data_IF_237234205757
#
_entry.id   IF_237234205757
#
_cell.length_a   1.000
_cell.length_b   1.000
_cell.length_c   1.000
_cell.angle_alpha   90.00
_cell.angle_beta   90.00
_cell.angle_gamma   90.00
#
_symmetry.space_group_name_H-M   'P 1'
#
loop_
_entity.id
_entity.type
_entity.pdbx_description
1 polymer ?
2 polymer ?
3 non-polymer ?
4 non-polymer ?
5 non-polymer ?
6 non-polymer ?
7 non-polymer ?
8 water ?
#
# COMPACT_ATOMS: atom_id res chain seq x y z
N UNK A 1 -6.28 5.42 17.41
CA UNK A 1 -7.06 6.24 16.49
C UNK A 1 -8.56 6.15 16.81
N UNK A 2 -9.27 7.25 16.56
CA UNK A 2 -10.71 7.34 16.82
C UNK A 2 -11.39 7.98 15.63
N UNK A 3 -11.75 7.20 14.62
CA UNK A 3 -12.41 7.74 13.44
C UNK A 3 -13.88 8.06 13.74
N UNK A 4 -14.54 8.63 12.74
CA UNK A 4 -15.99 8.84 12.81
C UNK A 4 -16.58 8.60 11.44
N UNK A 5 -17.66 7.82 11.40
CA UNK A 5 -18.35 7.48 10.17
C UNK A 5 -19.80 7.96 10.26
N UNK A 6 -20.51 7.88 9.13
CA UNK A 6 -21.94 8.14 9.09
C UNK A 6 -22.72 6.92 8.63
N UNK A 7 -22.17 5.72 8.82
CA UNK A 7 -22.86 4.47 8.57
C UNK A 7 -22.72 3.56 9.79
N UNK A 8 -23.72 2.74 10.01
CA UNK A 8 -23.67 1.77 11.10
C UNK A 8 -22.87 0.54 10.66
N UNK A 9 -22.29 -0.16 11.62
CA UNK A 9 -21.45 -1.32 11.33
C UNK A 9 -22.34 -2.55 11.23
N UNK A 10 -22.42 -3.21 10.08
CA UNK A 10 -23.32 -4.35 9.94
C UNK A 10 -22.83 -5.58 10.66
N UNK A 11 -23.79 -6.42 11.06
CA UNK A 11 -23.50 -7.70 11.69
C UNK A 11 -23.01 -8.66 10.64
N UNK A 12 -21.92 -9.37 10.93
CA UNK A 12 -21.35 -10.36 10.04
C UNK A 12 -20.87 -11.54 10.85
N UNK A 13 -20.88 -12.70 10.25
CA UNK A 13 -20.43 -13.88 10.96
C UNK A 13 -18.92 -14.06 10.81
N UNK A 14 -18.29 -14.81 11.72
CA UNK A 14 -16.87 -15.12 11.54
C UNK A 14 -16.55 -15.79 10.21
N UNK A 15 -17.43 -16.66 9.71
CA UNK A 15 -17.13 -17.31 8.43
C UNK A 15 -17.17 -16.31 7.29
N UNK A 16 -18.08 -15.35 7.35
CA UNK A 16 -18.15 -14.32 6.30
C UNK A 16 -16.89 -13.46 6.33
N UNK A 17 -16.46 -13.05 7.51
CA UNK A 17 -15.28 -12.18 7.63
C UNK A 17 -14.05 -12.88 7.10
N UNK A 18 -13.89 -14.17 7.42
CA UNK A 18 -12.69 -14.91 7.06
C UNK A 18 -12.63 -15.30 5.59
N UNK A 19 -13.72 -15.16 4.82
CA UNK A 19 -13.61 -15.55 3.42
C UNK A 19 -12.56 -14.69 2.71
N UNK A 20 -11.73 -15.39 1.93
CA UNK A 20 -10.62 -14.73 1.25
C UNK A 20 -9.46 -14.32 2.13
N UNK A 21 -9.48 -14.69 3.40
CA UNK A 21 -8.39 -14.38 4.31
C UNK A 21 -7.65 -15.67 4.64
N UNK A 22 -6.40 -15.52 5.03
CA UNK A 22 -5.59 -16.62 5.51
C UNK A 22 -5.27 -16.41 6.98
N UNK A 23 -5.26 -17.49 7.73
CA UNK A 23 -4.99 -17.46 9.14
C UNK A 23 -3.49 -17.59 9.33
N UNK A 24 -2.88 -16.56 9.89
CA UNK A 24 -1.45 -16.55 10.19
C UNK A 24 -1.30 -16.95 11.66
N UNK A 25 -0.66 -18.07 11.96
CA UNK A 25 -0.56 -18.50 13.36
C UNK A 25 0.35 -17.58 14.16
N UNK A 26 0.12 -17.58 15.48
CA UNK A 26 1.01 -16.85 16.37
C UNK A 26 2.42 -17.40 16.29
N UNK A 27 3.40 -16.50 16.42
CA UNK A 27 4.78 -16.93 16.40
C UNK A 27 5.70 -15.74 16.22
N UNK A 28 6.95 -16.05 15.94
CA UNK A 28 7.97 -15.03 15.75
C UNK A 28 8.47 -15.01 14.31
N UNK A 29 9.02 -13.86 13.95
CA UNK A 29 9.71 -13.72 12.68
C UNK A 29 10.71 -12.60 12.82
N UNK A 30 11.65 -12.55 11.89
CA UNK A 30 12.65 -11.49 11.86
C UNK A 30 12.18 -10.40 10.92
N UNK A 31 11.83 -9.26 11.51
CA UNK A 31 11.34 -8.09 10.80
C UNK A 31 12.47 -7.12 10.52
N UNK A 32 12.34 -6.37 9.44
CA UNK A 32 13.30 -5.34 9.11
C UNK A 32 14.29 -5.80 8.06
N UNK A 33 15.21 -4.91 7.73
CA UNK A 33 16.23 -5.22 6.75
C UNK A 33 17.53 -4.55 7.06
N UNK A 34 18.59 -5.09 6.46
CA UNK A 34 19.95 -4.56 6.61
C UNK A 34 20.64 -4.45 5.27
N UNK A 35 19.88 -4.20 4.21
CA UNK A 35 20.48 -3.98 2.91
C UNK A 35 21.38 -2.75 2.98
N UNK A 36 22.65 -2.86 2.59
CA UNK A 36 23.54 -1.70 2.69
C UNK A 36 23.09 -0.49 1.88
N UNK A 37 22.25 -0.69 0.87
CA UNK A 37 21.77 0.40 0.02
C UNK A 37 20.48 1.03 0.52
N UNK A 38 19.93 0.56 1.63
CA UNK A 38 18.68 1.15 2.12
C UNK A 38 18.90 2.62 2.47
N UNK A 39 17.87 3.43 2.26
CA UNK A 39 17.95 4.84 2.59
C UNK A 39 17.83 4.99 4.10
N UNK A 40 18.82 5.59 4.79
CA UNK A 40 18.71 5.72 6.25
C UNK A 40 17.38 6.30 6.72
N UNK A 41 16.83 7.28 6.00
CA UNK A 41 15.61 7.94 6.43
C UNK A 41 14.40 7.01 6.44
N UNK A 42 14.49 5.85 5.78
CA UNK A 42 13.37 4.91 5.78
C UNK A 42 13.31 4.05 7.04
N UNK A 43 14.40 3.93 7.79
CA UNK A 43 14.39 3.11 8.97
C UNK A 43 14.03 1.66 8.74
N UNK A 44 14.64 1.02 7.73
CA UNK A 44 14.39 -0.39 7.49
C UNK A 44 14.96 -1.25 8.61
N UNK A 45 16.03 -0.80 9.26
CA UNK A 45 16.60 -1.54 10.36
C UNK A 45 16.11 -1.03 11.69
N UNK A 46 16.52 -1.71 12.78
CA UNK A 46 17.34 -2.92 12.75
C UNK A 46 16.52 -4.14 12.37
N UNK A 47 17.19 -5.22 11.96
CA UNK A 47 16.53 -6.52 11.94
C UNK A 47 16.26 -6.92 13.38
N UNK A 48 15.06 -7.41 13.66
CA UNK A 48 14.71 -7.78 15.03
C UNK A 48 13.71 -8.93 14.99
N UNK A 49 13.69 -9.71 16.06
CA UNK A 49 12.71 -10.76 16.22
C UNK A 49 11.47 -10.17 16.87
N UNK A 50 10.33 -10.37 16.23
CA UNK A 50 9.05 -9.87 16.67
C UNK A 50 8.12 -11.05 16.87
N UNK A 51 7.36 -11.01 17.96
CA UNK A 51 6.34 -12.03 18.23
C UNK A 51 4.97 -11.42 17.97
N UNK A 52 4.15 -12.15 17.22
CA UNK A 52 2.79 -11.72 16.91
C UNK A 52 1.77 -12.74 17.39
N UNK A 53 0.66 -12.22 17.86
CA UNK A 53 -0.51 -13.04 18.12
C UNK A 53 -1.13 -13.49 16.80
N UNK A 54 -1.88 -14.60 16.81
CA UNK A 54 -2.52 -15.06 15.56
C UNK A 54 -3.40 -13.96 14.96
N UNK A 55 -3.48 -13.94 13.63
CA UNK A 55 -4.33 -12.97 12.95
C UNK A 55 -4.72 -13.51 11.60
N UNK A 56 -5.74 -12.90 11.01
CA UNK A 56 -6.18 -13.17 9.65
C UNK A 56 -5.71 -12.02 8.77
N UNK A 57 -5.39 -12.33 7.51
CA UNK A 57 -5.03 -11.27 6.56
C UNK A 57 -5.56 -11.64 5.19
N UNK A 58 -6.00 -10.63 4.45
CA UNK A 58 -6.53 -10.83 3.11
C UNK A 58 -5.47 -11.39 2.15
N UNK A 59 -5.86 -12.39 1.36
CA UNK A 59 -4.99 -12.90 0.30
C UNK A 59 -4.78 -11.85 -0.77
N UNK A 60 -5.77 -11.00 -1.00
CA UNK A 60 -5.78 -10.04 -2.09
C UNK A 60 -5.96 -8.64 -1.53
N UNK A 61 -5.34 -7.65 -2.16
CA UNK A 61 -5.73 -6.29 -1.87
C UNK A 61 -7.22 -6.12 -2.19
N UNK A 62 -7.84 -5.17 -1.50
CA UNK A 62 -9.25 -4.89 -1.74
C UNK A 62 -9.46 -4.42 -3.17
N UNK A 63 -10.46 -4.97 -3.84
CA UNK A 63 -10.67 -4.73 -5.27
C UNK A 63 -11.68 -3.61 -5.49
N UNK A 64 -11.71 -3.12 -6.73
CA UNK A 64 -12.73 -2.15 -7.11
C UNK A 64 -14.14 -2.67 -6.85
N UNK A 65 -14.42 -3.90 -7.25
CA UNK A 65 -15.75 -4.46 -7.04
C UNK A 65 -16.13 -4.48 -5.57
N UNK A 66 -15.18 -4.85 -4.70
CA UNK A 66 -15.45 -4.87 -3.27
C UNK A 66 -15.66 -3.47 -2.72
N UNK A 67 -14.83 -2.51 -3.14
CA UNK A 67 -14.99 -1.15 -2.66
C UNK A 67 -16.32 -0.57 -3.14
N UNK A 68 -16.69 -0.85 -4.39
CA UNK A 68 -17.97 -0.40 -4.92
C UNK A 68 -19.14 -0.92 -4.07
N UNK A 69 -19.06 -2.16 -3.61
CA UNK A 69 -20.12 -2.69 -2.77
C UNK A 69 -20.20 -1.96 -1.44
N UNK A 70 -19.05 -1.61 -0.86
CA UNK A 70 -19.02 -0.81 0.35
C UNK A 70 -19.68 0.54 0.12
N UNK A 71 -19.32 1.22 -0.98
CA UNK A 71 -19.89 2.54 -1.25
C UNK A 71 -21.39 2.44 -1.50
N UNK A 72 -21.82 1.41 -2.23
CA UNK A 72 -23.24 1.15 -2.47
C UNK A 72 -24.02 1.06 -1.16
N UNK A 73 -23.45 0.29 -0.23
CA UNK A 73 -24.15 -0.02 1.01
C UNK A 73 -24.17 1.15 2.00
N UNK A 74 -23.23 2.09 1.89
CA UNK A 74 -23.02 3.09 2.93
C UNK A 74 -23.15 4.53 2.47
N UNK A 75 -23.03 4.79 1.17
CA UNK A 75 -22.93 6.16 0.70
C UNK A 75 -21.62 6.84 1.00
N UNK A 76 -20.59 6.07 1.37
CA UNK A 76 -19.33 6.67 1.77
C UNK A 76 -18.73 7.53 0.66
N UNK A 77 -18.22 8.70 1.05
CA UNK A 77 -17.56 9.65 0.16
C UNK A 77 -16.09 9.64 0.50
N UNK A 78 -15.25 9.38 -0.49
CA UNK A 78 -13.82 9.26 -0.22
C UNK A 78 -13.18 10.64 -0.10
N UNK A 79 -12.00 10.65 0.53
CA UNK A 79 -11.25 11.89 0.70
C UNK A 79 -10.98 12.56 -0.65
N UNK A 80 -10.61 11.77 -1.66
CA UNK A 80 -10.33 12.36 -2.98
C UNK A 80 -11.57 13.06 -3.55
N UNK A 81 -12.76 12.53 -3.28
CA UNK A 81 -13.97 13.19 -3.73
C UNK A 81 -14.22 14.47 -2.96
N UNK A 82 -13.94 14.48 -1.66
CA UNK A 82 -14.11 15.71 -0.88
C UNK A 82 -13.14 16.78 -1.36
N UNK A 83 -11.88 16.42 -1.57
CA UNK A 83 -10.88 17.38 -2.02
C UNK A 83 -11.13 17.78 -3.47
N UNK A 84 -11.67 16.86 -4.27
CA UNK A 84 -11.90 17.13 -5.68
C UNK A 84 -10.76 16.77 -6.60
N UNK A 85 -9.69 16.14 -6.10
CA UNK A 85 -8.56 15.77 -6.94
C UNK A 85 -7.78 14.66 -6.25
N UNK A 86 -6.93 14.01 -7.04
CA UNK A 86 -6.03 12.98 -6.55
C UNK A 86 -4.83 12.91 -7.48
N UNK A 87 -3.80 12.18 -7.05
CA UNK A 87 -2.55 12.09 -7.77
C UNK A 87 -2.59 10.96 -8.78
N UNK A 88 -2.21 11.29 -10.03
CA UNK A 88 -2.17 10.35 -11.16
C UNK A 88 -0.76 10.42 -11.74
N UNK A 89 -0.24 9.28 -12.17
CA UNK A 89 1.07 9.27 -12.81
C UNK A 89 0.98 9.95 -14.18
N UNK A 90 2.01 10.75 -14.50
CA UNK A 90 1.94 11.64 -15.66
C UNK A 90 1.60 10.88 -16.95
N UNK A 91 2.18 9.70 -17.14
CA UNK A 91 1.99 8.96 -18.39
C UNK A 91 0.57 8.46 -18.56
N UNK A 92 -0.23 8.46 -17.50
CA UNK A 92 -1.59 7.94 -17.53
C UNK A 92 -2.65 9.03 -17.65
N UNK A 93 -2.25 10.30 -17.69
CA UNK A 93 -3.19 11.41 -17.84
C UNK A 93 -3.45 11.60 -19.33
N UNK A 94 -4.69 11.42 -19.75
CA UNK A 94 -5.02 11.60 -21.16
C UNK A 94 -4.80 13.06 -21.55
N UNK A 95 -4.24 13.31 -22.74
CA UNK A 95 -4.04 14.69 -23.18
C UNK A 95 -5.37 15.44 -23.18
N UNK A 96 -5.32 16.70 -22.76
CA UNK A 96 -6.53 17.49 -22.65
C UNK A 96 -7.25 17.36 -21.32
N UNK A 97 -6.99 16.31 -20.54
CA UNK A 97 -7.56 16.24 -19.20
C UNK A 97 -7.10 17.47 -18.42
N UNK A 98 -8.01 18.23 -17.83
CA UNK A 98 -7.59 19.38 -17.02
C UNK A 98 -6.76 18.91 -15.84
N UNK A 99 -5.64 19.61 -15.60
CA UNK A 99 -4.75 19.28 -14.50
C UNK A 99 -4.38 20.54 -13.73
N UNK A 100 -4.10 20.36 -12.45
CA UNK A 100 -3.63 21.45 -11.61
C UNK A 100 -2.15 21.69 -11.86
N UNK A 101 -1.70 22.92 -11.61
CA UNK A 101 -0.29 23.26 -11.74
C UNK A 101 0.56 22.73 -10.60
N UNK A 102 -0.05 22.02 -9.65
CA UNK A 102 0.64 21.62 -8.43
C UNK A 102 1.88 20.79 -8.73
N UNK A 103 2.90 20.96 -7.90
CA UNK A 103 4.17 20.25 -8.00
C UNK A 103 4.40 19.50 -6.70
N UNK A 104 4.58 18.19 -6.78
CA UNK A 104 5.12 17.44 -5.66
C UNK A 104 6.64 17.67 -5.70
N UNK A 105 7.24 18.31 -4.70
CA UNK A 105 8.68 18.57 -4.80
C UNK A 105 9.45 17.27 -5.01
N UNK A 106 10.39 17.29 -5.95
CA UNK A 106 11.27 16.17 -6.24
C UNK A 106 10.61 15.10 -7.09
N UNK A 107 9.32 15.20 -7.39
CA UNK A 107 8.59 14.10 -8.03
C UNK A 107 7.64 14.67 -9.07
N UNK A 108 8.19 15.28 -10.13
CA UNK A 108 7.34 15.92 -11.14
C UNK A 108 6.50 14.95 -11.96
N UNK A 109 6.70 13.64 -11.82
CA UNK A 109 5.88 12.65 -12.51
C UNK A 109 4.49 12.50 -11.90
N UNK A 110 4.22 13.06 -10.72
CA UNK A 110 2.91 13.05 -10.12
C UNK A 110 2.12 14.27 -10.56
N UNK A 111 0.89 14.05 -11.00
CA UNK A 111 0.01 15.12 -11.46
C UNK A 111 -1.21 15.13 -10.56
N UNK A 112 -1.57 16.31 -10.06
CA UNK A 112 -2.81 16.48 -9.30
C UNK A 112 -3.93 16.71 -10.32
N UNK A 113 -4.88 15.79 -10.37
CA UNK A 113 -5.90 15.76 -11.42
C UNK A 113 -7.27 15.98 -10.78
N UNK A 114 -7.92 17.12 -11.04
CA UNK A 114 -9.30 17.30 -10.60
C UNK A 114 -10.18 16.16 -11.09
N UNK A 115 -10.99 15.62 -10.19
CA UNK A 115 -11.91 14.57 -10.55
C UNK A 115 -11.34 13.17 -10.67
N UNK A 116 -10.05 12.98 -10.40
CA UNK A 116 -9.51 11.64 -10.29
C UNK A 116 -9.93 11.06 -8.93
N UNK A 117 -10.50 9.86 -8.94
CA UNK A 117 -10.89 9.18 -7.70
C UNK A 117 -11.05 7.71 -8.02
N UNK A 118 -11.50 6.94 -7.02
CA UNK A 118 -11.42 5.49 -7.17
C UNK A 118 -12.16 4.99 -8.40
N UNK A 119 -13.29 5.64 -8.76
CA UNK A 119 -14.09 5.17 -9.88
C UNK A 119 -13.66 5.78 -11.20
N UNK A 120 -12.80 6.79 -11.17
CA UNK A 120 -12.27 7.45 -12.37
C UNK A 120 -10.78 7.65 -12.14
N UNK A 121 -9.98 6.59 -12.24
CA UNK A 121 -8.62 6.64 -11.67
C UNK A 121 -7.64 7.49 -12.44
N UNK A 122 -7.96 7.89 -13.66
CA UNK A 122 -7.13 8.81 -14.42
C UNK A 122 -7.80 10.15 -14.61
N UNK A 123 -8.91 10.40 -13.92
CA UNK A 123 -9.59 11.66 -14.00
C UNK A 123 -10.85 11.55 -14.83
N UNK A 124 -11.50 12.70 -15.05
CA UNK A 124 -12.75 12.70 -15.81
C UNK A 124 -12.56 12.03 -17.17
N UNK A 125 -13.48 11.14 -17.50
CA UNK A 125 -13.40 10.37 -18.72
C UNK A 125 -12.88 8.96 -18.55
N UNK A 126 -12.27 8.64 -17.41
CA UNK A 126 -11.81 7.29 -17.14
C UNK A 126 -12.83 6.59 -16.26
N UNK A 127 -12.71 5.26 -16.19
CA UNK A 127 -13.62 4.47 -15.38
C UNK A 127 -12.92 3.17 -15.00
N UNK A 128 -13.63 2.33 -14.26
CA UNK A 128 -13.11 1.04 -13.81
C UNK A 128 -13.88 -0.13 -14.42
N UNK A 129 -14.59 0.12 -15.50
CA UNK A 129 -15.43 -0.91 -16.12
C UNK A 129 -14.62 -2.15 -16.49
N UNK A 130 -13.35 -1.97 -16.89
CA UNK A 130 -12.47 -3.08 -17.25
C UNK A 130 -11.52 -3.46 -16.13
N UNK A 131 -11.73 -2.96 -14.93
CA UNK A 131 -10.83 -3.22 -13.79
C UNK A 131 -11.57 -3.66 -12.54
N UNK A 132 -12.68 -4.42 -12.63
CA UNK A 132 -13.39 -4.80 -11.40
C UNK A 132 -12.52 -5.54 -10.39
N UNK A 133 -11.59 -6.37 -10.85
CA UNK A 133 -10.76 -7.15 -9.93
C UNK A 133 -9.36 -6.56 -9.76
N UNK A 134 -9.15 -5.32 -10.18
CA UNK A 134 -7.93 -4.62 -9.84
C UNK A 134 -8.05 -4.05 -8.43
N UNK A 135 -6.92 -3.76 -7.79
CA UNK A 135 -6.98 -3.12 -6.47
C UNK A 135 -7.64 -1.76 -6.60
N UNK A 136 -8.49 -1.43 -5.63
CA UNK A 136 -9.01 -0.08 -5.58
C UNK A 136 -7.87 0.88 -5.25
N UNK A 137 -7.84 2.02 -5.93
CA UNK A 137 -6.84 3.05 -5.69
C UNK A 137 -7.53 4.38 -5.45
N UNK A 138 -6.72 5.42 -5.23
CA UNK A 138 -7.24 6.71 -4.79
C UNK A 138 -8.04 6.60 -3.52
N UNK A 139 -7.67 5.64 -2.68
CA UNK A 139 -8.24 5.50 -1.35
C UNK A 139 -7.20 5.94 -0.35
N UNK A 140 -7.60 6.83 0.54
CA UNK A 140 -6.73 7.31 1.59
C UNK A 140 -6.74 6.33 2.76
N UNK A 141 -5.90 6.61 3.74
CA UNK A 141 -5.88 5.79 4.94
C UNK A 141 -7.23 5.84 5.63
N UNK A 142 -7.86 7.03 5.67
CA UNK A 142 -9.20 7.15 6.24
C UNK A 142 -10.19 6.26 5.50
N UNK A 143 -10.17 6.31 4.17
CA UNK A 143 -11.09 5.48 3.39
C UNK A 143 -10.86 4.00 3.69
N UNK A 144 -9.58 3.60 3.78
CA UNK A 144 -9.24 2.20 4.03
C UNK A 144 -9.78 1.76 5.38
N UNK A 145 -9.59 2.58 6.41
CA UNK A 145 -10.10 2.23 7.73
C UNK A 145 -11.64 2.16 7.72
N UNK A 146 -12.29 3.07 7.00
CA UNK A 146 -13.74 3.03 6.87
C UNK A 146 -14.21 1.72 6.24
N UNK A 147 -13.63 1.34 5.10
CA UNK A 147 -13.95 0.06 4.47
C UNK A 147 -13.71 -1.10 5.43
N UNK A 148 -12.53 -1.13 6.04
CA UNK A 148 -12.17 -2.25 6.89
C UNK A 148 -13.18 -2.39 8.03
N UNK A 149 -13.53 -1.27 8.66
CA UNK A 149 -14.48 -1.30 9.77
C UNK A 149 -15.85 -1.80 9.30
N UNK A 150 -16.32 -1.28 8.16
CA UNK A 150 -17.58 -1.78 7.61
C UNK A 150 -17.53 -3.28 7.35
N UNK A 151 -16.37 -3.80 6.91
CA UNK A 151 -16.19 -5.20 6.57
C UNK A 151 -16.00 -6.08 7.79
N UNK A 152 -15.92 -5.51 8.99
CA UNK A 152 -15.68 -6.28 10.19
C UNK A 152 -14.22 -6.58 10.44
N UNK A 153 -13.35 -5.71 9.94
CA UNK A 153 -11.90 -5.97 9.86
C UNK A 153 -11.18 -4.72 10.33
N UNK A 154 -9.89 -4.64 10.02
CA UNK A 154 -9.02 -3.53 10.38
C UNK A 154 -7.85 -3.51 9.40
N UNK A 155 -7.00 -2.51 9.50
CA UNK A 155 -5.75 -2.57 8.75
C UNK A 155 -4.72 -3.41 9.51
N UNK A 156 -3.83 -4.07 8.80
CA UNK A 156 -2.74 -4.77 9.48
C UNK A 156 -1.78 -3.77 10.09
N UNK A 157 -1.15 -4.16 11.20
CA UNK A 157 0.02 -3.42 11.62
C UNK A 157 1.15 -3.67 10.62
N UNK A 158 2.18 -2.84 10.68
CA UNK A 158 3.31 -3.06 9.78
C UNK A 158 3.92 -4.44 10.03
N UNK A 159 4.01 -4.84 11.29
CA UNK A 159 4.60 -6.14 11.59
C UNK A 159 3.74 -7.29 11.07
N UNK A 160 2.43 -7.19 11.22
CA UNK A 160 1.54 -8.20 10.66
C UNK A 160 1.68 -8.25 9.15
N UNK A 161 1.68 -7.08 8.50
CA UNK A 161 1.82 -7.03 7.06
C UNK A 161 3.10 -7.74 6.65
N UNK A 162 4.20 -7.41 7.33
CA UNK A 162 5.50 -7.94 6.90
C UNK A 162 5.61 -9.45 7.19
N UNK A 163 5.09 -9.90 8.33
CA UNK A 163 5.13 -11.33 8.58
C UNK A 163 4.36 -12.07 7.51
N UNK A 164 3.18 -11.59 7.18
CA UNK A 164 2.37 -12.24 6.16
C UNK A 164 3.02 -12.17 4.80
N UNK A 165 3.58 -10.99 4.44
CA UNK A 165 4.16 -10.83 3.14
C UNK A 165 5.42 -11.66 2.96
N UNK A 166 6.15 -11.90 4.04
CA UNK A 166 7.35 -12.72 3.95
C UNK A 166 7.02 -14.18 3.72
N UNK A 167 5.81 -14.62 4.01
CA UNK A 167 5.35 -15.92 3.58
C UNK A 167 6.18 -17.08 4.08
N UNK A 168 6.65 -17.00 5.32
CA UNK A 168 7.34 -18.11 5.94
C UNK A 168 8.82 -18.24 5.60
N UNK A 169 9.40 -17.28 4.90
CA UNK A 169 10.83 -17.26 4.65
C UNK A 169 11.50 -16.34 5.66
N UNK A 170 12.70 -16.73 6.11
CA UNK A 170 13.46 -15.94 7.07
C UNK A 170 14.40 -15.00 6.32
N UNK A 171 14.10 -13.70 6.38
CA UNK A 171 15.01 -12.66 5.92
C UNK A 171 15.38 -12.83 4.44
N UNK A 172 14.39 -13.20 3.64
CA UNK A 172 14.55 -13.14 2.20
C UNK A 172 14.31 -11.71 1.71
N UNK A 173 14.83 -11.43 0.51
CA UNK A 173 14.71 -10.09 -0.05
C UNK A 173 13.28 -9.77 -0.49
N UNK A 174 12.59 -10.74 -1.09
CA UNK A 174 11.27 -10.59 -1.67
C UNK A 174 10.36 -11.64 -1.04
N UNK A 175 9.05 -11.53 -1.30
CA UNK A 175 8.11 -12.49 -0.70
C UNK A 175 8.39 -13.94 -1.06
N UNK A 176 8.98 -14.18 -2.21
CA UNK A 176 9.20 -15.53 -2.74
C UNK A 176 10.63 -16.01 -2.62
N UNK A 177 11.58 -15.16 -2.23
CA UNK A 177 12.97 -15.55 -2.20
C UNK A 177 13.85 -14.35 -2.46
N UNK A 178 15.08 -14.62 -2.93
CA UNK A 178 16.10 -13.59 -3.04
C UNK A 178 16.31 -13.08 -4.45
N UNK A 179 15.78 -13.77 -5.46
CA UNK A 179 15.93 -13.34 -6.85
C UNK A 179 14.67 -12.64 -7.30
N UNK A 180 14.83 -11.55 -8.05
CA UNK A 180 13.67 -10.76 -8.46
C UNK A 180 12.84 -11.51 -9.50
N UNK A 181 13.49 -12.10 -10.50
CA UNK A 181 12.79 -12.88 -11.53
C UNK A 181 13.42 -14.27 -11.59
N UNK A 182 13.13 -15.11 -10.61
CA UNK A 182 13.66 -16.48 -10.64
C UNK A 182 13.16 -17.21 -11.87
N UNK A 183 14.06 -17.98 -12.48
CA UNK A 183 13.76 -18.74 -13.70
C UNK A 183 13.30 -17.84 -14.84
N UNK A 184 13.64 -16.56 -14.79
CA UNK A 184 13.21 -15.61 -15.80
C UNK A 184 11.73 -15.26 -15.76
N UNK A 185 11.04 -15.60 -14.68
CA UNK A 185 9.61 -15.31 -14.59
C UNK A 185 9.42 -14.08 -13.72
N UNK A 186 8.57 -13.19 -14.19
CA UNK A 186 8.16 -12.07 -13.36
C UNK A 186 7.24 -12.58 -12.26
N UNK A 187 7.47 -12.06 -11.06
CA UNK A 187 6.75 -12.46 -9.87
C UNK A 187 5.94 -11.32 -9.27
N UNK A 188 6.05 -10.12 -9.82
CA UNK A 188 5.36 -8.96 -9.28
C UNK A 188 5.31 -7.89 -10.36
N UNK A 189 4.41 -6.93 -10.15
CA UNK A 189 4.17 -5.83 -11.07
C UNK A 189 4.88 -4.59 -10.53
N UNK A 190 6.06 -4.32 -11.09
CA UNK A 190 6.83 -3.12 -10.78
C UNK A 190 7.19 -2.48 -12.11
N UNK A 191 8.09 -1.49 -12.12
CA UNK A 191 8.49 -0.85 -13.36
C UNK A 191 9.61 -1.64 -14.02
N UNK A 192 9.60 -1.70 -15.35
CA UNK A 192 10.79 -2.09 -16.09
C UNK A 192 11.08 -1.00 -17.11
N UNK A 193 12.36 -0.77 -17.35
CA UNK A 193 12.77 0.27 -18.27
C UNK A 193 13.48 1.41 -17.57
N UNK A 194 13.14 2.63 -17.98
CA UNK A 194 13.85 3.81 -17.53
C UNK A 194 12.84 4.70 -16.80
N UNK A 195 12.93 4.73 -15.48
CA UNK A 195 11.96 5.51 -14.71
C UNK A 195 12.39 6.97 -14.68
N UNK A 196 11.47 7.94 -14.87
CA UNK A 196 10.02 7.81 -15.08
C UNK A 196 9.59 7.95 -16.55
N UNK A 197 10.56 7.74 -17.45
CA UNK A 197 10.40 8.10 -18.85
C UNK A 197 9.65 7.03 -19.63
N UNK A 198 9.99 5.76 -19.43
CA UNK A 198 9.38 4.72 -20.24
C UNK A 198 9.31 3.41 -19.48
N UNK A 199 8.09 2.90 -19.32
CA UNK A 199 7.84 1.61 -18.71
C UNK A 199 7.64 0.60 -19.84
N UNK A 200 8.50 -0.40 -19.92
CA UNK A 200 8.42 -1.38 -21.01
C UNK A 200 7.27 -2.36 -20.83
N UNK A 201 6.70 -2.48 -19.63
CA UNK A 201 5.61 -3.42 -19.42
C UNK A 201 6.01 -4.87 -19.57
N UNK A 202 7.28 -5.19 -19.30
CA UNK A 202 7.76 -6.56 -19.46
C UNK A 202 6.95 -7.55 -18.61
N UNK A 203 6.54 -7.12 -17.40
CA UNK A 203 5.79 -8.01 -16.51
C UNK A 203 4.33 -8.12 -16.89
N UNK A 204 3.90 -7.45 -17.96
CA UNK A 204 2.55 -7.54 -18.43
C UNK A 204 1.71 -6.31 -18.21
N UNK A 205 2.15 -5.38 -17.36
CA UNK A 205 1.30 -4.28 -16.90
C UNK A 205 2.12 -3.01 -16.77
N UNK A 206 1.58 -1.91 -17.28
CA UNK A 206 2.15 -0.59 -17.03
C UNK A 206 1.22 0.24 -16.15
N UNK A 207 0.24 -0.39 -15.53
CA UNK A 207 -0.57 0.20 -14.48
C UNK A 207 -0.84 -0.91 -13.50
N UNK A 208 -1.94 -0.79 -12.78
CA UNK A 208 -2.30 -1.86 -11.87
C UNK A 208 -2.66 -3.13 -12.65
N UNK A 209 -2.46 -4.26 -12.00
CA UNK A 209 -2.84 -5.57 -12.43
C UNK A 209 -3.98 -6.08 -11.56
N UNK A 210 -4.73 -7.08 -12.02
CA UNK A 210 -5.71 -7.72 -11.12
C UNK A 210 -5.08 -8.18 -9.82
N UNK A 211 -5.88 -8.17 -8.75
CA UNK A 211 -5.37 -8.49 -7.42
C UNK A 211 -4.85 -9.91 -7.32
N UNK A 212 -5.27 -10.81 -8.22
CA UNK A 212 -4.81 -12.19 -8.22
C UNK A 212 -3.71 -12.46 -9.24
N UNK A 213 -3.07 -11.42 -9.78
CA UNK A 213 -1.99 -11.62 -10.73
C UNK A 213 -0.76 -12.23 -10.06
N UNK A 214 0.01 -12.98 -10.83
CA UNK A 214 1.26 -13.62 -10.40
C UNK A 214 1.01 -14.69 -9.37
N UNK A 215 2.04 -15.45 -9.05
CA UNK A 215 1.88 -16.51 -8.07
C UNK A 215 1.80 -15.90 -6.68
N UNK A 216 1.12 -16.56 -5.75
CA UNK A 216 1.11 -16.09 -4.36
C UNK A 216 2.43 -16.42 -3.68
N UNK A 217 2.59 -15.91 -2.46
CA UNK A 217 3.72 -16.27 -1.63
C UNK A 217 3.37 -17.56 -0.88
N UNK A 218 4.26 -17.98 0.03
CA UNK A 218 4.10 -19.26 0.70
C UNK A 218 2.90 -19.34 1.62
N UNK A 219 2.32 -18.21 2.01
CA UNK A 219 1.13 -18.19 2.83
C UNK A 219 -0.13 -17.94 2.01
N UNK A 220 0.00 -17.82 0.69
CA UNK A 220 -1.15 -17.62 -0.16
C UNK A 220 -1.54 -16.17 -0.42
N UNK A 221 -0.65 -15.21 -0.13
CA UNK A 221 -0.94 -13.81 -0.40
C UNK A 221 -0.42 -13.42 -1.78
N UNK A 222 -1.21 -12.62 -2.47
CA UNK A 222 -0.92 -12.16 -3.82
C UNK A 222 -0.55 -10.68 -3.83
N UNK A 223 0.48 -10.35 -4.62
CA UNK A 223 0.87 -8.96 -4.88
C UNK A 223 1.16 -8.18 -3.61
N UNK A 224 1.81 -8.84 -2.65
CA UNK A 224 2.37 -8.10 -1.51
C UNK A 224 3.53 -7.23 -1.96
N UNK A 225 4.35 -7.69 -2.91
CA UNK A 225 5.34 -6.86 -3.58
C UNK A 225 4.74 -6.33 -4.88
N UNK A 226 4.88 -5.02 -5.10
CA UNK A 226 4.43 -4.41 -6.33
C UNK A 226 2.92 -4.22 -6.37
N UNK A 227 2.47 -3.81 -7.54
CA UNK A 227 1.08 -3.51 -7.82
C UNK A 227 0.68 -2.20 -7.16
N UNK A 228 0.24 -2.21 -5.91
CA UNK A 228 -0.05 -0.97 -5.19
C UNK A 228 0.60 -0.97 -3.82
N UNK A 229 0.99 0.23 -3.38
CA UNK A 229 1.32 0.42 -1.98
C UNK A 229 0.09 0.08 -1.14
N UNK A 230 0.33 -0.40 0.08
CA UNK A 230 -0.75 -0.83 0.95
C UNK A 230 -0.66 -0.15 2.30
N UNK A 231 -1.73 0.55 2.67
CA UNK A 231 -1.78 1.23 3.95
C UNK A 231 -1.76 0.24 5.12
N UNK A 232 -0.97 0.57 6.13
CA UNK A 232 -0.97 -0.14 7.40
C UNK A 232 -1.45 0.78 8.51
N UNK A 233 -1.74 0.17 9.66
CA UNK A 233 -2.34 0.91 10.77
C UNK A 233 -1.35 1.89 11.42
N UNK A 234 -0.05 1.61 11.37
CA UNK A 234 0.92 2.30 12.21
C UNK A 234 1.17 3.74 11.77
N UNK A 235 1.37 4.62 12.75
CA UNK A 235 2.04 5.87 12.48
C UNK A 235 3.47 5.60 12.06
N UNK A 236 3.96 6.42 11.13
CA UNK A 236 5.32 6.31 10.65
C UNK A 236 6.33 6.91 11.61
N UNK A 237 7.45 6.22 11.78
CA UNK A 237 8.68 6.85 12.24
C UNK A 237 9.82 6.02 11.68
N UNK A 238 11.01 6.62 11.69
CA UNK A 238 12.19 5.94 11.21
C UNK A 238 12.92 5.20 12.33
N UNK A 239 12.57 5.46 13.60
CA UNK A 239 13.39 4.95 14.69
C UNK A 239 12.65 4.49 15.94
N UNK A 240 11.32 4.59 16.03
CA UNK A 240 10.62 4.05 17.20
C UNK A 240 10.99 2.59 17.44
N UNK A 241 11.07 1.82 16.36
CA UNK A 241 11.33 0.39 16.43
C UNK A 241 12.80 0.05 16.67
N UNK A 242 13.69 1.04 16.77
CA UNK A 242 15.07 0.75 17.15
C UNK A 242 15.20 0.45 18.65
N UNK A 243 14.24 0.87 19.44
CA UNK A 243 14.22 0.53 20.86
C UNK A 243 13.93 -0.95 21.03
N UNK A 244 14.56 -1.57 22.03
CA UNK A 244 14.28 -2.97 22.37
C UNK A 244 13.42 -3.03 23.63
N UNK A 245 12.15 -3.35 23.45
CA UNK A 245 11.20 -3.37 24.57
C UNK A 245 10.03 -4.26 24.18
N UNK A 246 9.20 -4.65 25.14
CA UNK A 246 7.98 -5.37 24.77
C UNK A 246 7.12 -4.61 23.79
N UNK A 247 7.00 -3.30 23.95
CA UNK A 247 6.15 -2.51 23.06
C UNK A 247 6.63 -2.57 21.61
N UNK A 248 7.94 -2.71 21.37
CA UNK A 248 8.45 -2.74 20.01
C UNK A 248 8.71 -4.14 19.49
N UNK A 249 8.52 -5.16 20.31
CA UNK A 249 8.88 -6.51 19.92
C UNK A 249 7.77 -7.53 20.08
N UNK A 250 6.68 -7.21 20.75
CA UNK A 250 5.54 -8.10 20.94
C UNK A 250 4.31 -7.35 20.45
N UNK A 251 3.69 -7.84 19.39
CA UNK A 251 2.52 -7.20 18.78
C UNK A 251 2.73 -5.68 18.65
N UNK A 252 3.86 -5.26 18.08
CA UNK A 252 4.15 -3.83 18.05
C UNK A 252 3.13 -3.06 17.23
N UNK A 253 2.73 -1.91 17.76
CA UNK A 253 1.73 -1.07 17.11
C UNK A 253 2.32 0.21 16.51
N UNK A 254 3.63 0.43 16.64
CA UNK A 254 4.23 1.66 16.18
C UNK A 254 4.05 2.79 17.18
N UNK A 255 4.61 3.96 16.86
CA UNK A 255 4.54 5.08 17.80
C UNK A 255 3.12 5.53 18.02
N UNK A 256 2.88 6.11 19.20
CA UNK A 256 1.49 6.46 19.51
C UNK A 256 1.04 7.73 18.81
N UNK A 257 1.97 8.54 18.31
CA UNK A 257 1.63 9.74 17.55
C UNK A 257 2.46 9.78 16.29
N UNK A 258 2.00 10.59 15.35
CA UNK A 258 2.75 10.80 14.13
C UNK A 258 1.98 11.72 13.20
N UNK A 259 2.53 11.88 11.99
CA UNK A 259 1.92 12.71 10.95
C UNK A 259 1.56 11.94 9.69
N UNK A 260 2.23 10.82 9.42
CA UNK A 260 2.01 10.03 8.22
C UNK A 260 1.84 8.59 8.67
N UNK A 261 1.07 7.82 7.92
CA UNK A 261 0.86 6.41 8.23
C UNK A 261 1.74 5.57 7.31
N UNK A 262 2.10 4.38 7.78
CA UNK A 262 2.99 3.49 7.04
C UNK A 262 2.28 2.92 5.81
N UNK A 263 3.04 2.82 4.72
CA UNK A 263 2.62 2.06 3.53
C UNK A 263 3.69 1.04 3.22
N UNK A 264 3.28 -0.15 2.80
CA UNK A 264 4.18 -1.26 2.52
C UNK A 264 3.96 -1.82 1.12
N UNK A 265 5.02 -2.40 0.57
CA UNK A 265 4.90 -3.34 -0.53
C UNK A 265 5.38 -2.85 -1.88
N UNK A 266 5.53 -1.56 -2.08
CA UNK A 266 5.86 -1.08 -3.41
C UNK A 266 4.67 -1.12 -4.35
N UNK A 267 4.90 -0.62 -5.55
CA UNK A 267 3.84 -0.47 -6.54
C UNK A 267 4.37 -0.73 -7.93
N UNK A 268 3.46 -0.59 -8.90
CA UNK A 268 3.80 -0.72 -10.31
C UNK A 268 4.79 0.32 -10.78
N UNK A 269 5.05 1.38 -10.00
CA UNK A 269 6.03 2.40 -10.35
C UNK A 269 7.41 2.18 -9.77
N UNK A 270 7.60 1.25 -8.82
CA UNK A 270 8.89 1.15 -8.16
C UNK A 270 9.92 0.53 -9.09
N UNK A 271 11.17 0.96 -8.93
CA UNK A 271 12.27 0.47 -9.76
C UNK A 271 13.58 0.55 -8.99
N UNK A 272 14.46 -0.40 -9.26
CA UNK A 272 15.73 -0.47 -8.55
C UNK A 272 16.58 0.80 -8.73
N UNK A 273 16.45 1.48 -9.86
CA UNK A 273 17.30 2.61 -10.15
C UNK A 273 16.85 3.86 -9.43
N UNK A 274 15.64 3.85 -8.87
CA UNK A 274 15.14 5.03 -8.22
C UNK A 274 14.90 4.67 -6.76
N UNK A 275 13.77 4.05 -6.43
CA UNK A 275 13.40 3.85 -5.03
C UNK A 275 13.81 2.49 -4.47
N UNK A 276 14.07 1.49 -5.32
CA UNK A 276 14.21 0.12 -4.85
C UNK A 276 13.31 -0.31 -3.68
N UNK A 277 12.04 0.10 -3.64
CA UNK A 277 11.20 -0.14 -2.47
C UNK A 277 10.21 -1.29 -2.62
N UNK A 278 10.46 -2.22 -3.53
CA UNK A 278 9.60 -3.40 -3.64
C UNK A 278 10.15 -4.62 -2.89
N UNK A 279 11.25 -4.46 -2.17
CA UNK A 279 11.74 -5.47 -1.24
C UNK A 279 10.81 -5.53 -0.04
N UNK A 280 10.68 -6.71 0.56
CA UNK A 280 9.65 -6.88 1.57
C UNK A 280 9.97 -6.10 2.86
N UNK A 281 11.24 -5.83 3.16
CA UNK A 281 11.59 -4.99 4.30
C UNK A 281 11.37 -3.51 4.05
N UNK A 282 11.15 -3.11 2.81
CA UNK A 282 11.04 -1.70 2.49
C UNK A 282 9.79 -1.09 3.13
N UNK A 283 9.79 0.22 3.25
CA UNK A 283 8.70 0.92 3.91
C UNK A 283 8.76 2.40 3.53
N UNK A 284 7.59 3.00 3.44
CA UNK A 284 7.50 4.46 3.39
C UNK A 284 6.19 4.87 4.04
N UNK A 285 5.73 6.09 3.78
CA UNK A 285 4.58 6.61 4.46
C UNK A 285 3.89 7.63 3.57
N UNK A 286 2.67 7.98 3.97
CA UNK A 286 1.94 9.06 3.34
C UNK A 286 0.96 9.61 4.37
N UNK A 287 0.58 10.87 4.20
CA UNK A 287 -0.35 11.45 5.17
C UNK A 287 -1.74 10.86 4.97
N UNK A 288 -2.51 10.73 6.05
CA UNK A 288 -3.65 9.81 6.01
C UNK A 288 -4.83 10.24 5.15
N UNK A 289 -4.97 11.52 4.79
CA UNK A 289 -6.01 11.89 3.83
C UNK A 289 -5.51 11.95 2.39
N UNK A 290 -4.26 11.55 2.13
CA UNK A 290 -3.72 11.54 0.78
C UNK A 290 -4.18 10.30 0.02
N UNK A 291 -4.18 10.43 -1.31
CA UNK A 291 -4.60 9.34 -2.18
C UNK A 291 -3.82 9.43 -3.49
N UNK A 292 -3.67 8.29 -4.13
CA UNK A 292 -2.85 8.24 -5.34
C UNK A 292 -3.23 7.02 -6.15
N UNK A 293 -2.88 7.08 -7.43
CA UNK A 293 -3.23 6.04 -8.37
C UNK A 293 -2.50 4.72 -8.14
N UNK A 294 -1.51 4.70 -7.24
CA UNK A 294 -0.71 3.51 -6.99
C UNK A 294 -0.81 3.03 -5.55
N UNK A 295 -1.83 3.43 -4.81
CA UNK A 295 -1.95 3.12 -3.39
C UNK A 295 -3.34 2.60 -3.08
N UNK A 296 -3.37 1.43 -2.46
CA UNK A 296 -4.58 0.77 -2.01
C UNK A 296 -4.35 0.18 -0.64
N UNK A 297 -4.95 -0.99 -0.39
CA UNK A 297 -4.83 -1.60 0.93
C UNK A 297 -5.38 -3.02 0.90
N UNK A 298 -4.98 -3.80 1.91
CA UNK A 298 -5.61 -5.07 2.23
C UNK A 298 -5.96 -5.06 3.71
N UNK A 299 -6.93 -5.88 4.11
CA UNK A 299 -7.39 -5.91 5.49
C UNK A 299 -6.80 -7.08 6.25
N UNK A 300 -6.81 -6.92 7.57
CA UNK A 300 -6.49 -7.93 8.56
C UNK A 300 -7.66 -8.04 9.53
N UNK A 301 -7.65 -9.06 10.37
CA UNK A 301 -8.67 -9.18 11.41
C UNK A 301 -8.12 -10.02 12.56
N UNK A 302 -8.58 -9.69 13.77
CA UNK A 302 -8.33 -10.57 14.90
C UNK A 302 -9.18 -11.82 14.72
N UNK A 303 -8.67 -12.99 15.11
CA UNK A 303 -9.50 -14.18 14.88
C UNK A 303 -10.75 -14.20 15.77
N UNK B 1 19.22 12.59 -5.09
CA UNK B 1 19.95 13.64 -4.37
C UNK B 1 19.49 13.76 -2.94
N UNK B 2 18.26 13.35 -2.63
CA UNK B 2 17.85 13.30 -1.22
C UNK B 2 17.41 11.89 -0.82
N UNK B 3 16.13 11.69 -0.54
CA UNK B 3 15.55 10.36 -0.46
C UNK B 3 14.45 10.21 -1.52
N UNK B 4 14.48 9.17 -2.34
CA UNK B 4 13.42 8.97 -3.32
C UNK B 4 12.02 8.99 -2.70
N UNK B 5 11.06 9.47 -3.47
CA UNK B 5 9.70 9.67 -3.02
C UNK B 5 8.78 8.71 -3.75
N UNK B 6 8.12 7.82 -2.99
CA UNK B 6 7.08 6.96 -3.53
C UNK B 6 5.66 7.34 -3.10
N UNK B 7 5.49 8.07 -1.99
CA UNK B 7 4.17 8.43 -1.52
C UNK B 7 3.90 9.92 -1.59
N UNK B 8 3.15 10.36 -2.61
CA UNK B 8 2.88 11.79 -2.78
C UNK B 8 1.75 12.22 -1.86
N UNK B 9 2.01 13.25 -1.06
CA UNK B 9 1.06 13.69 -0.05
C UNK B 9 0.36 14.98 -0.46
N UNK B 10 -0.88 15.12 0.00
CA UNK B 10 -1.61 16.36 -0.28
C UNK B 10 -0.89 17.55 0.31
N UNK B 11 -0.27 17.37 1.48
CA UNK B 11 0.44 18.48 2.12
C UNK B 11 1.62 18.95 1.29
N UNK B 12 2.20 18.07 0.47
CA UNK B 12 3.45 18.39 -0.21
C UNK B 12 3.31 19.48 -1.26
N UNK B 13 2.09 19.66 -1.81
CA UNK B 13 1.87 20.64 -2.89
C UNK B 13 1.50 22.02 -2.37
N UNK B 14 1.23 22.17 -1.07
CA UNK B 14 0.92 23.47 -0.50
C UNK B 14 2.20 24.30 -0.42
N UNK B 15 2.19 25.46 -1.07
CA UNK B 15 3.35 26.35 -1.08
C UNK B 15 2.84 27.74 -1.45
N UNK B 16 2.66 28.58 -0.44
CA UNK B 16 2.20 29.95 -0.67
C UNK B 16 0.88 30.03 -1.40
X LIG C 1 8.84 3.00 -5.02
X LIG D 1 2.05 -4.16 -2.89
X LIG E 1 4.76 -3.45 -14.51
X LIG F 1 14.32 -2.91 -15.89
X LIG G 1 17.76 -10.57 -8.52
X LIG H 1 6.10 4.23 -6.15
X LIG H 1 5.93 3.03 -6.13
X LIG I 1 18.79 10.17 -5.49
X LIG I 1 18.89 8.83 -5.12
X LIG I 1 18.29 7.86 -5.95
X LIG I 1 17.61 8.22 -7.09
X LIG I 1 18.07 10.51 -6.64
X LIG I 1 17.50 9.54 -7.43
X LIG I 1 19.58 8.44 -3.98
X LIG I 1 19.44 11.24 -4.71
X LIG I 1 20.13 11.03 -3.74
#
# INVERSE_FOLDING_TARGET
HMPSFDFDIPRRSPQEIAKGMVAIPGGTFRMGGEDPDAFPEDGEGPVRTVRLSPFLIDRYAVSNRQFAAFVKATGYVTDAERYGWSFVFHAHVAPGTPVMDAVVPEAPWWVAVPGAYWKAPEGPGSSITDRPNHPVVHVSWNDAVAYATWAGKRLPTEAEWEMAARGGLDQARYPWGNELTPRGRHRCNIWQGTFPVHDTGEDGYTGTAPVNAFAPNGYGLYNVAGNVWEWCADWWSADWHATESPATRIDPRGPETGTARVTKGGSFLCHESYCNRYRVAARTCNTPDSSAAHTGFRCAADP
ATTPLCGPSRASILSG
CU1 CU
CA CA
CA CA
CL CL
CL CL
OXY O1 O2
SOA C4 C3 C2 C1 C5 C6 N11 C12 O1
#
